data_IF_072187896661
#
_entry.id   IF_072187896661
#
_cell.length_a   1.000
_cell.length_b   1.000
_cell.length_c   1.000
_cell.angle_alpha   90.00
_cell.angle_beta   90.00
_cell.angle_gamma   90.00
#
_symmetry.space_group_name_H-M   'P 1'
#
loop_
_entity.id
_entity.type
_entity.pdbx_description
1 polymer ?
#
# COMPACT_ATOMS: atom_id res chain seq x y z
N UNK A 1 9.44 -15.83 5.40
CA UNK A 1 9.41 -14.73 5.19
C UNK A 1 8.11 -15.30 6.45
N UNK A 2 7.79 -13.98 7.75
CA UNK A 2 6.94 -13.88 8.67
C UNK A 2 5.58 -13.01 8.78
N UNK A 3 4.45 -13.55 8.55
CA UNK A 3 3.42 -12.18 8.40
C UNK A 3 3.24 -11.77 10.39
N UNK A 4 2.53 -10.83 10.11
CA UNK A 4 1.84 -9.96 11.43
C UNK A 4 1.14 -11.19 11.73
N UNK A 5 0.96 -11.37 12.98
CA UNK A 5 0.31 -12.73 13.83
C UNK A 5 -1.46 -12.23 13.64
N UNK A 6 -2.23 -11.28 13.36
CA UNK A 6 -3.07 -10.97 13.22
C UNK A 6 -3.52 -10.53 11.50
N UNK A 7 -2.31 -11.32 10.62
CA UNK A 7 -2.82 -11.72 9.22
C UNK A 7 -4.07 -12.92 9.48
N UNK A 8 -5.48 -12.95 8.84
CA UNK A 8 -6.57 -14.21 8.60
C UNK A 8 -5.43 -15.39 8.28
N UNK A 9 -5.89 -16.60 8.34
CA UNK A 9 -5.26 -17.70 7.61
C UNK A 9 -5.30 -17.46 6.01
N UNK A 10 -4.68 -17.82 5.13
CA UNK A 10 -4.12 -17.22 3.58
C UNK A 10 -3.57 -16.48 3.32
N UNK A 11 -3.42 -15.47 4.19
CA UNK A 11 -2.87 -13.79 4.00
C UNK A 11 -1.90 -13.83 4.03
N UNK A 12 -0.91 -13.23 2.87
CA UNK A 12 -1.22 -12.52 1.79
C UNK A 12 -1.76 -14.04 0.97
N UNK A 13 -2.71 -13.94 -0.54
CA UNK A 13 -3.20 -14.96 -1.27
C UNK A 13 -1.72 -15.22 -1.95
N UNK A 14 -1.97 -16.64 -1.89
CA UNK A 14 -0.88 -17.42 -2.55
C UNK A 14 -0.66 -17.02 -3.95
N UNK A 15 -1.43 -16.40 -4.86
CA UNK A 15 -1.18 -15.70 -6.22
C UNK A 15 -0.14 -14.62 -5.79
N UNK A 16 -0.35 -13.74 -4.69
CA UNK A 16 0.63 -12.31 -4.47
C UNK A 16 2.35 -12.48 -5.05
N UNK A 17 2.83 -12.00 -5.83
CA UNK A 17 3.92 -11.60 -6.66
C UNK A 17 5.15 -11.35 -4.95
N UNK A 18 6.24 -11.77 -5.41
CA UNK A 18 7.21 -10.86 -5.00
C UNK A 18 7.35 -9.45 -5.83
N UNK A 19 7.54 -8.58 -5.00
CA UNK A 19 7.92 -6.36 -5.51
C UNK A 19 9.07 -7.15 -6.45
N UNK A 20 9.35 -6.46 -7.66
CA UNK A 20 10.63 -5.72 -8.34
C UNK A 20 10.13 -4.46 -8.68
N UNK A 21 9.05 -4.18 -7.92
CA UNK A 21 8.87 -2.45 -8.87
C UNK A 21 9.19 -1.42 -7.84
N UNK A 22 9.47 -0.59 -8.74
CA UNK A 22 9.17 1.11 -8.22
C UNK A 22 7.68 1.00 -7.79
N UNK A 23 7.37 1.72 -6.37
CA UNK A 23 5.79 1.89 -6.54
C UNK A 23 5.70 3.49 -5.05
N UNK A 24 4.57 3.85 -5.66
CA UNK A 24 4.22 4.87 -5.06
C UNK A 24 2.91 4.98 -4.00
N UNK A 25 2.84 5.52 -3.16
CA UNK A 25 1.96 6.01 -1.59
C UNK A 25 1.85 6.50 -1.71
N UNK A 26 0.31 7.46 -1.29
CA UNK A 26 -0.77 8.25 -0.80
C UNK A 26 0.55 8.69 0.36
N UNK A 27 1.00 10.01 0.84
CA UNK A 27 0.91 10.16 2.27
C UNK A 27 0.52 11.39 2.41
N UNK A 28 0.13 11.58 3.97
CA UNK A 28 -0.40 13.33 4.37
C UNK A 28 0.23 14.61 4.73
N UNK A 29 1.40 14.26 4.76
CA UNK A 29 2.63 15.76 4.98
C UNK A 29 3.14 15.49 4.12
N UNK A 30 4.18 16.84 4.02
CA UNK A 30 5.93 16.51 3.19
C UNK A 30 6.74 15.44 3.57
N UNK A 31 6.63 14.90 4.87
CA UNK A 31 7.19 14.03 5.15
C UNK A 31 6.42 12.88 5.28
N UNK A 32 6.77 11.11 4.92
CA UNK A 32 6.26 10.20 5.53
C UNK A 32 6.40 10.12 6.79
N UNK A 33 5.37 9.16 7.18
CA UNK A 33 4.86 9.28 8.84
C UNK A 33 4.92 7.75 9.30
N UNK A 34 4.51 7.27 10.32
CA UNK A 34 4.49 5.82 10.81
C UNK A 34 3.04 5.66 10.80
N UNK A 35 2.13 7.02 10.82
CA UNK A 35 0.70 6.91 10.39
C UNK A 35 0.58 6.28 9.52
N UNK A 36 1.26 7.06 7.94
CA UNK A 36 0.89 7.04 7.08
C UNK A 36 0.95 5.45 6.26
N UNK A 37 2.04 4.17 7.18
CA UNK A 37 1.70 2.69 6.91
C UNK A 37 0.98 2.04 7.97
N UNK A 38 0.15 2.21 8.54
CA UNK A 38 -1.00 2.14 8.79
C UNK A 38 -1.88 1.06 8.48
N UNK A 39 -2.06 0.01 8.29
CA UNK A 39 -2.95 -0.94 7.19
C UNK A 39 -4.49 -0.51 7.66
N UNK A 40 -5.74 -1.01 7.51
CA UNK A 40 -7.03 -0.55 7.46
C UNK A 40 -7.33 -1.72 8.87
N UNK A 41 -6.45 -2.98 8.69
CA UNK A 41 -7.13 -3.61 9.73
C UNK A 41 -6.14 -3.33 11.21
N UNK A 42 -4.66 -2.32 10.90
CA UNK A 42 -4.44 -1.69 12.20
C UNK A 42 -5.32 -0.80 12.54
N UNK A 43 -5.66 0.54 11.92
CA UNK A 43 -6.50 1.67 12.18
C UNK A 43 -7.74 1.00 12.63
N UNK A 44 -8.75 -0.08 12.59
CA UNK A 44 -9.90 -0.69 12.84
C UNK A 44 -9.84 -2.05 13.48
N UNK A 45 -9.06 -2.38 14.12
CA UNK A 45 -8.85 -3.78 14.74
C UNK A 45 -9.99 -4.54 14.14
N UNK A 46 -11.12 -4.00 14.88
CA UNK A 46 -12.25 -5.18 15.48
C UNK A 46 -13.43 -4.99 14.59
N UNK A 47 -12.96 -4.00 12.84
CA UNK A 47 -13.98 -3.86 11.78
C UNK A 47 -14.02 -5.50 11.52
N UNK A 48 -15.69 -5.64 10.84
CA UNK A 48 -15.97 -7.01 10.61
C UNK A 48 -15.84 -6.61 9.07
N UNK A 49 -14.81 -7.37 7.92
CA UNK A 49 -15.05 -7.71 6.50
C UNK A 49 -15.85 -8.49 6.30
N UNK A 50 -16.40 -8.48 4.60
CA UNK A 50 -17.54 -9.17 4.57
C UNK A 50 -17.32 -10.34 3.92
N UNK A 51 -15.82 -10.82 3.33
CA UNK A 51 -15.18 -11.76 3.01
C UNK A 51 -13.79 -12.07 3.36
N UNK A 52 -13.13 -13.33 3.28
CA UNK A 52 -11.82 -13.14 4.28
C UNK A 52 -10.81 -12.50 2.87
N UNK A 53 -11.26 -11.96 1.56
CA UNK A 53 -9.97 -11.63 0.51
C UNK A 53 -10.33 -10.16 1.02
N UNK A 54 -11.15 -9.35 1.41
CA UNK A 54 -11.41 -8.24 1.83
C UNK A 54 -10.67 -7.80 3.42
N UNK A 55 -10.56 -8.99 4.09
CA UNK A 55 -10.16 -8.87 5.34
C UNK A 55 -8.71 -9.06 4.95
N UNK A 56 -8.31 -9.70 4.27
CA UNK A 56 -6.62 -9.84 3.97
C UNK A 56 -6.09 -8.64 2.85
N UNK A 57 -6.65 -8.20 2.40
CA UNK A 57 -6.51 -6.97 1.71
C UNK A 57 -6.55 -5.87 2.42
N UNK A 58 -7.47 -5.82 3.93
CA UNK A 58 -7.38 -4.68 5.10
C UNK A 58 -6.12 -5.11 5.87
N UNK A 59 -5.19 -5.65 5.81
CA UNK A 59 -4.16 -6.17 5.79
C UNK A 59 -2.66 -5.50 5.47
N UNK A 60 -3.32 -5.24 3.76
CA UNK A 60 -2.06 -4.81 2.88
C UNK A 60 -2.19 -3.09 3.44
N UNK A 61 -0.63 -3.04 2.55
CA UNK A 61 -0.82 -1.36 1.96
C UNK A 61 -1.02 -0.87 1.07
N UNK A 62 -1.98 0.46 0.74
CA UNK A 62 -2.51 0.42 -1.07
C UNK A 62 -1.27 1.20 -1.83
N UNK A 63 -0.69 0.40 -2.83
CA UNK A 63 0.07 1.50 -3.36
C UNK A 63 -0.02 1.10 -5.09
N UNK A 64 0.69 2.41 -5.37
CA UNK A 64 0.57 2.11 -7.16
C UNK A 64 1.90 2.11 -8.27
N UNK A 65 1.99 1.74 -8.84
CA UNK A 65 2.92 0.91 -9.49
C UNK A 65 3.05 1.74 -10.80
N UNK A 66 2.27 3.43 -11.02
CA UNK A 66 2.19 3.91 -11.98
C UNK A 66 2.46 5.56 -10.78
N UNK A 67 3.43 6.67 -11.26
CA UNK A 67 3.57 7.54 -11.33
C UNK A 67 2.38 8.86 -11.27
N UNK A 68 1.74 8.22 -12.68
CA UNK A 68 0.66 9.30 -13.46
C UNK A 68 -0.44 8.86 -12.41
N UNK A 69 -0.65 7.79 -12.38
CA UNK A 69 -2.16 6.94 -11.74
C UNK A 69 -2.30 7.79 -10.24
N UNK A 70 -0.98 7.45 -9.29
CA UNK A 70 -1.11 8.07 -8.06
C UNK A 70 -1.21 9.68 -8.15
N UNK A 71 -0.88 10.10 -9.04
CA UNK A 71 -0.72 11.72 -9.35
C UNK A 71 -2.36 12.15 -9.95
N UNK A 72 -3.22 11.44 -10.59
CA UNK A 72 -4.36 11.46 -10.80
C UNK A 72 -5.16 11.39 -9.66
N UNK A 73 -5.04 10.42 -8.92
CA UNK A 73 -5.58 9.50 -7.48
C UNK A 73 -5.58 10.79 -6.39
N UNK A 74 -4.28 11.37 -6.66
CA UNK A 74 -4.45 12.67 -5.64
C UNK A 74 -5.16 14.55 -5.89
N UNK A 75 -5.77 13.76 -7.26
CA UNK A 75 -6.24 15.34 -7.58
C UNK A 75 -8.03 15.23 -7.49
N UNK A 76 -8.48 14.31 -6.83
CA UNK A 76 -9.62 13.82 -6.61
C UNK A 76 -9.88 13.12 -5.33
N UNK A 77 -11.43 13.55 -4.70
CA UNK A 77 -12.44 13.17 -3.55
C UNK A 77 -11.11 13.41 -2.48
N UNK A 78 -11.39 12.18 -1.72
CA UNK A 78 -10.72 12.59 -0.14
C UNK A 78 -8.85 12.40 -0.23
N UNK A 79 -8.23 12.19 -1.66
CA UNK A 79 -6.97 12.35 -1.52
C UNK A 79 -6.72 13.40 -2.17
N UNK A 80 -7.36 14.74 -1.95
CA UNK A 80 -7.14 15.83 -2.67
C UNK A 80 -6.08 16.52 -1.42
N UNK A 81 -5.04 17.13 -2.31
CA UNK A 81 -3.53 17.53 -1.34
C UNK A 81 -2.47 16.68 -0.80
N UNK A 82 -2.84 15.15 -0.24
CA UNK A 82 -1.94 14.21 -0.08
C UNK A 82 -0.65 14.40 -0.55
N UNK A 83 0.74 13.94 -0.31
CA UNK A 83 1.61 13.75 -1.16
C UNK A 83 1.97 12.83 -1.64
N UNK A 84 3.22 12.27 -2.80
CA UNK A 84 3.43 11.14 -3.07
C UNK A 84 4.65 10.69 -2.50
N UNK A 85 5.08 9.53 -1.94
CA UNK A 85 6.72 8.87 -1.60
C UNK A 85 6.89 7.58 -2.35
N UNK A 86 7.93 7.38 -2.94
CA UNK A 86 8.01 6.21 -3.74
C UNK A 86 9.33 5.34 -3.10
N UNK A 87 9.21 3.90 -3.49
CA UNK A 87 9.61 3.15 -2.67
C UNK A 87 10.55 2.11 -4.00
N UNK A 88 11.36 1.63 -3.78
CA UNK A 88 11.93 0.55 -4.71
C UNK A 88 12.04 -0.66 -3.88
N UNK A 89 10.62 -1.34 -3.88
CA UNK A 89 10.48 -3.05 -3.80
C UNK A 89 11.42 -3.68 -4.21
N UNK A 90 11.70 -5.13 -3.18
CA UNK A 90 12.66 -6.06 -3.56
C UNK A 90 11.73 -7.21 -3.04
N UNK A 91 12.32 -8.26 -3.17
CA UNK A 91 11.39 -10.01 -3.07
C UNK A 91 11.59 -10.16 -1.45
N UNK A 92 12.68 -9.33 -0.74
CA UNK A 92 12.56 -9.14 0.52
C UNK A 92 11.40 -8.17 1.75
N UNK A 93 11.20 -7.33 0.43
CA UNK A 93 10.31 -6.10 1.36
C UNK A 93 8.66 -6.61 1.48
N UNK A 94 8.06 -8.14 0.48
CA UNK A 94 6.98 -8.77 1.13
C UNK A 94 6.45 -9.26 -0.12
N UNK A 95 5.34 -9.01 0.00
CA UNK A 95 4.59 -9.32 -1.16
C UNK A 95 3.81 -8.59 -2.02
N UNK A 96 2.64 -8.35 -3.23
CA UNK A 96 2.35 -7.55 -3.97
C UNK A 96 1.38 -7.99 -4.62
N UNK A 97 -0.06 -7.61 -4.85
CA UNK A 97 -0.94 -8.04 -5.99
C UNK A 97 -1.62 -6.78 -6.41
N UNK A 98 -1.56 -7.30 -7.55
CA UNK A 98 -2.56 -5.81 -8.37
C UNK A 98 -3.82 -6.24 -8.01
N UNK A 99 -4.75 -5.50 -7.34
CA UNK A 99 -6.04 -5.23 -6.75
C UNK A 99 -6.60 -3.89 -7.05
N UNK A 100 -7.41 -3.48 -8.39
CA UNK A 100 -7.53 -2.35 -8.81
C UNK A 100 -9.02 -2.23 -8.12
N UNK A 101 -9.09 -0.89 -7.53
CA UNK A 101 -10.83 -0.33 -6.95
C UNK A 101 -11.15 0.68 -8.12
N UNK A 102 -12.39 0.59 -7.92
CA UNK A 102 -13.00 1.45 -8.68
C UNK A 102 -12.68 2.74 -8.59
N UNK A 103 -12.10 3.80 -9.73
CA UNK A 103 -11.54 5.09 -9.23
C UNK A 103 -9.99 5.54 -8.98
N UNK A 104 -9.64 3.90 -8.74
CA UNK A 104 -7.99 4.08 -8.53
C UNK A 104 -6.87 3.83 -10.10
N UNK A 105 -7.58 3.53 -11.37
CA UNK A 105 -6.74 3.14 -12.85
C UNK A 105 -6.15 1.86 -12.06
N UNK A 106 -5.69 1.27 -13.09
CA UNK A 106 -4.74 0.00 -13.10
C UNK A 106 -4.17 -0.58 -13.10
N UNK A 107 -3.32 0.33 -12.62
CA UNK A 107 -2.15 0.36 -11.27
C UNK A 107 -2.03 0.58 -9.75
N UNK A 108 -3.15 0.70 -9.29
CA UNK A 108 -3.25 0.34 -7.66
C UNK A 108 -3.05 -1.69 -7.02
N UNK A 109 -2.36 -1.46 -6.25
CA UNK A 109 -1.55 -3.04 -5.39
C UNK A 109 -1.83 -2.75 -4.37
N UNK A 110 -1.95 -4.02 -3.93
CA UNK A 110 -2.33 -4.16 -2.34
C UNK A 110 -0.40 -4.66 -2.33
N UNK A 111 0.07 -4.55 -1.03
CA UNK A 111 1.63 -4.66 -0.76
C UNK A 111 1.41 -5.18 0.92
N UNK A 112 1.87 -6.27 0.85
CA UNK A 112 1.87 -6.99 2.15
C UNK A 112 3.29 -7.25 2.97
N UNK A 113 3.21 -6.40 4.49
CA UNK A 113 4.64 -6.02 4.90
C UNK A 113 4.45 -7.21 6.07
N UNK A 114 6.07 -8.13 5.62
CA UNK A 114 6.00 -8.88 6.89
C UNK A 114 7.05 -8.46 7.90
N UNK A 115 6.70 -9.24 8.93
CA UNK A 115 7.34 -8.61 10.36
C UNK A 115 8.60 -8.13 11.09
N UNK A 116 9.81 -8.19 9.64
CA UNK A 116 10.94 -7.61 9.56
C UNK A 116 11.29 -6.70 8.23
N UNK A 117 10.20 -6.13 8.15
CA UNK A 117 10.22 -4.85 6.93
C UNK A 117 9.87 -3.85 7.80
N UNK A 118 10.78 -2.36 8.10
CA UNK A 118 9.86 -1.27 8.33
C UNK A 118 9.85 -0.87 7.26
N UNK A 119 8.27 -0.90 6.78
CA UNK A 119 7.87 0.21 5.93
C UNK A 119 8.06 1.31 5.71
N UNK A 120 8.40 2.56 6.74
CA UNK A 120 8.49 3.60 6.72
C UNK A 120 10.01 4.17 6.13
N UNK A 121 11.19 2.92 6.82
CA UNK A 121 12.07 3.44 6.13
C UNK A 121 12.45 3.36 4.40
N UNK A 122 11.66 2.52 4.24
CA UNK A 122 11.84 1.89 2.46
C UNK A 122 11.43 3.35 1.41
N UNK A 123 9.94 4.24 2.32
CA UNK A 123 9.73 5.26 1.25
C UNK A 123 10.64 6.74 1.64
N UNK A 124 10.59 7.35 0.09
CA UNK A 124 11.01 8.83 0.53
C UNK A 124 9.79 9.64 -0.52
N UNK A 125 9.61 10.88 0.28
CA UNK A 125 8.82 11.71 -0.24
C UNK A 125 9.01 12.22 -1.34
N UNK A 126 8.60 12.47 -2.84
CA UNK A 126 8.86 13.14 -3.82
C UNK A 126 8.37 14.21 -3.98
N UNK A 127 8.52 15.50 -4.83
CA UNK A 127 7.28 16.33 -5.78
C UNK A 127 7.11 15.59 -6.71
N UNK A 128 5.89 15.71 -6.65
CA UNK A 128 5.19 15.09 -8.09
C UNK A 128 4.35 16.35 -9.17
N UNK A 129 5.07 17.65 -8.87
CA UNK A 129 4.51 18.70 -9.08
C UNK A 129 5.17 18.97 -10.65
N UNK A 130 5.68 18.60 -10.94
CA UNK A 130 5.92 18.13 -12.71
C UNK A 130 4.92 17.46 -13.30
N UNK A 131 3.95 18.12 -14.04
CA UNK A 131 3.57 17.45 -15.21
C UNK A 131 3.73 18.87 -16.19
#
# INVERSE_FOLDING_TARGET
MHWPEYFPPDCPPNDAKEPHDRVYRLIQQDAATADDFLTVRQLYPNRQFPDSEKECRSCALSVFTSRDDVTVNRRTGRFKNMKVAVANLTPDSGRIKHTPSPGTKNSHHSWWVPVNVESLTLFEAVDVTEV
#
